data_IF_113076363902
#
_entry.id   IF_113076363902
#
_cell.length_a   1.000
_cell.length_b   1.000
_cell.length_c   1.000
_cell.angle_alpha   90.00
_cell.angle_beta   90.00
_cell.angle_gamma   90.00
#
_symmetry.space_group_name_H-M   'P 1'
#
loop_
_entity.id
_entity.type
_entity.pdbx_description
1 polymer ?
#
# COMPACT_ATOMS: atom_id res chain seq x y z
N UNK A 1 25.93 -3.89 16.56
CA UNK A 1 25.31 -4.89 15.83
C UNK A 1 24.45 -4.30 14.89
N UNK A 2 25.33 -5.19 13.27
CA UNK A 2 24.43 -4.44 12.34
C UNK A 2 22.60 -4.32 12.07
N UNK A 3 21.69 -3.28 12.22
CA UNK A 3 20.63 -3.64 12.38
C UNK A 3 19.93 -4.15 10.55
N UNK A 4 18.81 -5.59 10.88
CA UNK A 4 18.51 -5.60 9.60
C UNK A 4 17.02 -5.19 9.61
N UNK A 5 16.12 -5.65 8.36
CA UNK A 5 14.80 -4.92 8.05
C UNK A 5 14.26 -6.54 7.44
N UNK A 6 13.27 -6.53 7.47
CA UNK A 6 12.19 -7.48 6.92
C UNK A 6 10.69 -6.31 6.62
N UNK A 7 10.41 -6.99 5.43
CA UNK A 7 9.35 -6.62 4.91
C UNK A 7 8.58 -7.59 4.02
N UNK A 8 6.95 -7.54 4.23
CA UNK A 8 5.84 -9.05 3.86
C UNK A 8 4.71 -7.98 3.91
N UNK A 9 4.40 -8.84 3.13
CA UNK A 9 3.09 -8.43 1.92
C UNK A 9 1.95 -9.38 1.88
N UNK A 10 0.72 -9.17 2.64
CA UNK A 10 -0.21 -9.92 3.15
C UNK A 10 -0.87 -10.39 1.61
N UNK A 11 -1.15 -11.14 0.81
CA UNK A 11 -1.52 -11.52 -0.43
C UNK A 11 -3.08 -11.89 0.52
N UNK A 12 -4.24 -11.27 -0.90
CA UNK A 12 -5.48 -11.57 -0.53
C UNK A 12 -5.82 -11.43 0.46
N UNK A 13 -6.05 -10.23 1.58
CA UNK A 13 -6.35 -10.21 2.78
C UNK A 13 -7.98 -9.73 3.21
N UNK A 14 -7.82 -8.71 2.24
CA UNK A 14 -9.33 -8.13 2.58
C UNK A 14 -10.32 -9.37 2.38
N UNK A 15 -10.27 -11.15 1.54
CA UNK A 15 -11.51 -12.21 1.46
C UNK A 15 -11.56 -12.75 2.52
N UNK A 16 -10.33 -12.43 3.36
CA UNK A 16 -10.67 -13.40 4.96
C UNK A 16 -11.44 -12.77 5.62
N UNK A 17 -11.48 -11.60 5.57
CA UNK A 17 -12.55 -10.78 6.63
C UNK A 17 -13.95 -11.41 6.08
N UNK A 18 -14.47 -11.66 7.42
CA UNK A 18 -15.94 -12.15 7.38
C UNK A 18 -17.07 -11.23 7.38
N UNK A 19 -17.86 -10.85 6.65
CA UNK A 19 -19.08 -9.62 6.99
C UNK A 19 -20.30 -10.61 8.09
N UNK A 20 -20.57 -9.28 9.14
CA UNK A 20 -21.53 -9.68 9.79
C UNK A 20 -22.76 -10.30 9.23
N UNK A 21 -23.78 -10.95 9.54
CA UNK A 21 -24.93 -11.76 8.62
C UNK A 21 -25.92 -10.57 8.55
N UNK A 22 -26.26 -9.80 9.27
CA UNK A 22 -26.83 -8.74 9.55
C UNK A 22 -26.10 -7.81 8.43
N UNK A 23 -25.41 -7.59 7.49
CA UNK A 23 -25.00 -6.12 7.26
C UNK A 23 -24.84 -7.08 5.52
N UNK A 24 -24.77 -8.41 5.24
CA UNK A 24 -24.15 -9.04 3.82
C UNK A 24 -25.73 -8.65 3.07
N UNK A 25 -26.78 -8.23 3.72
CA UNK A 25 -27.67 -7.74 2.26
C UNK A 25 -27.29 -6.33 1.37
N UNK A 26 -26.10 -5.88 1.95
CA UNK A 26 -25.51 -4.23 1.38
C UNK A 26 -24.40 -5.06 0.36
N UNK A 27 -24.16 -6.18 0.50
CA UNK A 27 -23.49 -6.76 -1.17
C UNK A 27 -24.26 -7.96 -1.54
N UNK A 28 -24.98 -7.47 -2.36
CA UNK A 28 -25.82 -8.24 -3.01
C UNK A 28 -25.09 -7.88 -4.38
N UNK A 29 -25.15 -9.15 -5.21
CA UNK A 29 -25.39 -9.31 -7.00
C UNK A 29 -25.82 -10.10 -7.68
N UNK A 30 -26.11 -9.90 -8.91
CA UNK A 30 -26.58 -11.01 -9.83
C UNK A 30 -25.57 -11.40 -10.19
N UNK A 31 -25.29 -13.17 -9.75
CA UNK A 31 -24.77 -13.76 -11.31
C UNK A 31 -25.16 -14.04 -12.46
N UNK A 32 -24.48 -14.63 -13.49
CA UNK A 32 -25.27 -14.80 -15.10
C UNK A 32 -26.25 -15.26 -15.09
N UNK A 33 -26.82 -16.22 -14.16
CA UNK A 33 -28.12 -16.52 -14.39
C UNK A 33 -29.17 -16.30 -13.90
N UNK A 34 -29.14 -14.57 -13.50
CA UNK A 34 -29.70 -13.77 -12.48
C UNK A 34 -30.21 -13.73 -11.31
N UNK A 35 -29.61 -15.46 -10.62
CA UNK A 35 -29.22 -15.55 -8.95
C UNK A 35 -28.87 -14.42 -8.21
N UNK A 36 -29.75 -14.08 -7.43
CA UNK A 36 -29.54 -13.14 -6.25
C UNK A 36 -28.14 -13.80 -5.16
N UNK A 37 -27.13 -13.54 -5.12
CA UNK A 37 -26.08 -13.77 -3.82
C UNK A 37 -25.40 -13.08 -3.10
N UNK A 38 -25.19 -13.53 -2.06
CA UNK A 38 -24.35 -12.41 -0.86
C UNK A 38 -23.55 -12.77 -0.79
N UNK A 39 -22.37 -11.96 -0.64
CA UNK A 39 -21.22 -11.61 -0.34
C UNK A 39 -21.08 -12.15 1.37
N UNK A 40 -20.25 -12.94 1.30
CA UNK A 40 -19.84 -13.43 2.80
C UNK A 40 -18.82 -12.86 3.51
N UNK A 41 -17.71 -12.40 3.01
CA UNK A 41 -16.35 -12.04 2.94
C UNK A 41 -16.43 -10.44 2.25
N UNK A 42 -15.44 -10.08 2.92
CA UNK A 42 -15.12 -8.42 2.14
C UNK A 42 -14.86 -8.05 1.07
N UNK A 43 -15.66 -7.48 0.15
CA UNK A 43 -15.29 -7.35 -1.41
C UNK A 43 -14.43 -6.09 -1.28
N UNK A 44 -13.16 -6.82 -2.53
CA UNK A 44 -12.16 -5.87 -3.15
C UNK A 44 -12.75 -4.46 -3.66
N UNK A 45 -12.14 -3.38 -3.40
CA UNK A 45 -12.91 -2.34 -3.33
C UNK A 45 -13.78 -1.83 -2.93
N UNK A 46 -14.21 -2.03 -1.79
CA UNK A 46 -14.79 -1.61 -0.39
C UNK A 46 -14.33 -0.30 -0.03
N UNK A 47 -14.88 0.86 0.16
CA UNK A 47 -14.19 1.90 0.68
C UNK A 47 -13.51 1.96 1.85
N UNK A 48 -14.41 1.57 2.90
CA UNK A 48 -13.68 1.42 4.40
C UNK A 48 -12.65 0.26 4.18
N UNK A 49 -12.48 -0.49 3.29
CA UNK A 49 -11.46 -2.08 3.46
C UNK A 49 -10.44 -1.52 4.03
N UNK A 50 -9.41 -0.82 3.27
CA UNK A 50 -8.10 -0.28 3.59
C UNK A 50 -8.04 -0.29 5.26
N UNK A 51 -8.85 1.04 5.67
CA UNK A 51 -8.83 0.63 6.97
C UNK A 51 -9.09 -0.33 8.18
N UNK A 52 -10.31 -1.33 7.71
CA UNK A 52 -10.55 -2.30 8.43
C UNK A 52 -9.32 -3.20 8.43
N UNK A 53 -8.34 -3.52 7.16
CA UNK A 53 -7.54 -4.09 7.31
C UNK A 53 -6.39 -3.78 7.85
N UNK A 54 -6.37 -2.34 7.84
CA UNK A 54 -5.01 -1.97 8.55
C UNK A 54 -5.19 -2.01 10.28
N UNK A 55 -6.38 -2.18 10.54
CA UNK A 55 -6.55 -2.58 12.11
C UNK A 55 -6.69 -3.51 12.42
N UNK A 56 -6.82 -4.70 11.55
CA UNK A 56 -6.70 -6.01 11.67
C UNK A 56 -5.22 -6.21 11.78
N UNK A 57 -4.73 -5.83 10.99
CA UNK A 57 -3.05 -6.15 10.62
C UNK A 57 -2.52 -5.43 11.72
N UNK A 58 -2.69 -4.46 12.48
CA UNK A 58 -1.77 -3.83 13.17
C UNK A 58 -2.09 -4.11 14.65
N UNK A 59 -2.86 -4.82 15.15
CA UNK A 59 -3.59 -5.26 16.05
C UNK A 59 -3.39 -7.17 16.14
N UNK A 60 -3.91 -7.55 15.05
CA UNK A 60 -3.91 -9.30 15.31
C UNK A 60 -2.32 -9.98 15.15
N UNK A 61 -1.94 -9.39 13.92
CA UNK A 61 -0.58 -9.90 13.18
C UNK A 61 0.62 -9.35 13.57
N UNK A 62 0.41 -8.33 13.04
CA UNK A 62 1.91 -7.24 13.44
C UNK A 62 1.76 -6.43 15.17
N UNK A 63 0.90 -6.71 15.51
CA UNK A 63 0.78 -6.47 17.37
C UNK A 63 1.64 -5.21 17.77
N UNK A 64 1.08 -4.06 17.14
CA UNK A 64 1.87 -2.67 17.32
C UNK A 64 1.73 -2.32 19.20
N UNK A 65 2.74 -2.03 19.46
CA UNK A 65 2.85 -1.41 20.85
C UNK A 65 1.66 -0.26 21.30
N UNK A 66 1.35 0.34 20.21
CA UNK A 66 0.31 1.66 20.50
C UNK A 66 -1.19 1.19 20.44
N UNK A 67 -1.50 -0.24 19.76
CA UNK A 67 -2.57 -0.60 19.94
C UNK A 67 -2.87 -1.21 20.38
N UNK A 68 -2.33 -2.29 21.11
CA UNK A 68 -2.25 -4.09 21.28
C UNK A 68 -1.53 -3.62 23.45
N UNK A 69 -2.19 -4.51 24.05
CA UNK A 69 -1.14 -4.61 25.31
C UNK A 69 0.00 -5.02 25.75
N UNK A 70 0.62 -4.45 26.50
CA UNK A 70 2.23 -4.88 26.19
C UNK A 70 2.46 -6.13 26.12
N UNK A 71 1.86 -7.24 26.52
CA UNK A 71 2.19 -8.48 26.90
C UNK A 71 2.38 -9.31 25.48
N UNK A 72 1.25 -8.66 24.50
CA UNK A 72 1.11 -9.30 23.35
C UNK A 72 1.69 -8.17 21.82
N UNK A 73 2.77 -7.23 22.68
CA UNK A 73 2.96 -5.99 21.70
C UNK A 73 4.22 -6.97 21.29
N UNK A 74 4.99 -6.06 20.08
CA UNK A 74 6.10 -6.22 19.65
C UNK A 74 6.42 -5.68 20.86
N UNK A 75 8.29 -6.38 21.21
CA UNK A 75 9.32 -5.95 21.73
C UNK A 75 9.81 -4.61 21.39
N UNK A 76 10.12 -3.63 22.50
CA UNK A 76 10.10 -2.51 22.12
C UNK A 76 11.79 -2.10 21.54
N UNK A 77 12.37 -3.36 21.56
CA UNK A 77 13.81 -3.29 20.45
C UNK A 77 13.11 -3.54 19.26
N UNK A 78 12.10 -4.06 18.62
CA UNK A 78 11.87 -4.16 17.09
C UNK A 78 10.79 -3.14 16.89
N UNK A 79 11.13 -1.74 15.45
CA UNK A 79 10.55 -1.02 14.98
C UNK A 79 9.41 -1.88 14.06
N UNK A 80 8.08 -1.80 13.86
CA UNK A 80 7.33 -1.87 13.33
C UNK A 80 6.60 -1.06 13.07
N UNK A 81 6.05 -1.46 11.46
CA UNK A 81 5.61 -0.37 10.50
C UNK A 81 4.44 -1.06 9.70
N UNK A 82 2.98 -0.71 9.42
CA UNK A 82 2.36 -1.66 8.70
C UNK A 82 1.51 -0.42 8.14
N UNK A 83 1.22 -0.79 6.81
CA UNK A 83 0.57 0.15 5.67
C UNK A 83 -0.37 -0.88 4.94
N UNK A 84 -1.35 -1.03 5.09
CA UNK A 84 -2.57 -1.52 4.68
C UNK A 84 -2.14 -3.07 4.57
N UNK A 85 -1.90 -3.79 3.84
CA UNK A 85 -1.12 -5.05 3.58
C UNK A 85 0.00 -5.19 3.87
N UNK A 86 1.12 -3.98 3.65
CA UNK A 86 2.45 -4.43 3.67
C UNK A 86 3.00 -4.29 5.21
N UNK A 87 3.85 -5.15 5.91
CA UNK A 87 4.50 -5.13 6.97
C UNK A 87 6.36 -4.91 6.90
N UNK A 88 6.92 -3.84 7.84
CA UNK A 88 7.76 -3.96 8.02
C UNK A 88 8.52 -3.67 9.36
N UNK A 89 9.58 -4.81 9.42
CA UNK A 89 9.88 -5.13 10.70
C UNK A 89 11.86 -4.95 10.37
N UNK A 90 12.23 -4.18 11.51
CA UNK A 90 13.20 -3.60 11.78
C UNK A 90 14.00 -3.54 12.79
N UNK A 91 15.43 -3.87 13.35
CA UNK A 91 15.86 -4.39 14.29
C UNK A 91 17.39 -4.74 14.39
N UNK A 92 17.73 -5.53 15.79
CA UNK A 92 18.66 -6.44 15.39
C UNK A 92 18.32 -7.63 14.76
N UNK A 93 19.61 -8.32 13.75
CA UNK A 93 19.55 -9.48 12.92
C UNK A 93 18.47 -10.60 13.10
N UNK A 94 18.46 -11.21 14.57
CA UNK A 94 17.92 -11.72 15.70
C UNK A 94 16.52 -11.49 15.96
N UNK A 95 15.97 -10.12 16.04
CA UNK A 95 15.25 -9.95 16.81
C UNK A 95 14.20 -9.70 15.63
N UNK A 96 14.58 -8.88 14.13
CA UNK A 96 13.92 -8.78 12.88
C UNK A 96 13.27 -10.28 12.76
N UNK A 97 14.54 -10.85 12.75
CA UNK A 97 13.88 -12.34 12.39
C UNK A 97 12.88 -13.19 13.36
N UNK A 98 13.38 -13.01 14.82
CA UNK A 98 12.53 -13.59 15.75
C UNK A 98 10.66 -13.19 15.40
N UNK A 99 10.83 -11.58 15.15
CA UNK A 99 9.38 -11.13 15.29
C UNK A 99 8.64 -11.32 14.04
N UNK A 100 9.58 -11.43 12.79
CA UNK A 100 9.26 -11.65 11.63
C UNK A 100 8.39 -13.24 11.56
N UNK A 101 9.27 -14.04 11.99
CA UNK A 101 8.50 -15.47 12.50
C UNK A 101 7.28 -15.13 13.29
N UNK A 102 7.17 -14.61 14.14
CA UNK A 102 5.86 -14.23 15.48
C UNK A 102 4.93 -13.98 14.05
N UNK A 103 4.82 -12.95 13.51
CA UNK A 103 4.05 -11.68 12.33
C UNK A 103 3.73 -13.14 11.30
N UNK A 104 4.53 -13.65 10.64
CA UNK A 104 3.95 -15.21 9.99
C UNK A 104 3.27 -16.19 11.21
N UNK A 105 3.50 -16.13 12.16
CA UNK A 105 2.42 -17.46 13.19
C UNK A 105 0.93 -16.53 13.36
N UNK A 106 1.08 -15.77 13.86
CA UNK A 106 -0.39 -14.76 13.76
C UNK A 106 -0.98 -14.37 12.25
N UNK A 107 -0.55 -14.65 11.42
CA UNK A 107 -0.59 -14.44 9.86
C UNK A 107 -1.87 -15.83 9.64
N UNK A 108 -0.88 -16.68 9.88
CA UNK A 108 -1.62 -18.28 9.80
C UNK A 108 -2.88 -18.55 10.98
N UNK A 109 -2.78 -17.95 12.17
CA UNK A 109 -3.41 -17.71 13.20
C UNK A 109 -4.63 -17.42 12.76
N UNK A 110 -4.48 -16.26 11.58
CA UNK A 110 -5.67 -15.45 10.97
C UNK A 110 -6.07 -16.13 9.75
N UNK A 111 -5.64 -17.03 9.48
CA UNK A 111 -6.15 -17.60 7.70
C UNK A 111 -5.70 -17.03 7.17
N UNK A 112 -4.85 -15.93 7.13
CA UNK A 112 -4.09 -15.06 6.00
C UNK A 112 -2.69 -15.51 5.36
N UNK A 113 -2.28 -15.34 4.31
CA UNK A 113 -1.17 -15.97 3.46
C UNK A 113 -0.51 -14.80 3.51
N UNK A 114 0.86 -14.81 3.75
CA UNK A 114 2.26 -13.76 3.07
C UNK A 114 2.65 -14.18 1.84
N UNK A 115 2.41 -13.41 0.80
CA UNK A 115 3.12 -13.41 -0.46
C UNK A 115 4.34 -13.92 -0.01
N UNK A 116 4.63 -15.14 -0.73
CA UNK A 116 6.03 -15.66 -0.61
C UNK A 116 7.19 -14.84 -0.59
N UNK A 117 7.98 -14.53 0.87
CA UNK A 117 9.45 -14.26 0.62
C UNK A 117 10.19 -14.81 0.06
N UNK A 118 10.29 -14.72 -1.54
CA UNK A 118 11.61 -15.43 -2.07
C UNK A 118 12.84 -15.11 -2.14
N UNK A 119 13.62 -15.85 -1.04
CA UNK A 119 14.83 -16.21 -0.57
C UNK A 119 15.42 -15.01 -0.07
N UNK A 120 16.02 -15.31 1.45
CA UNK A 120 16.77 -15.20 2.29
C UNK A 120 17.91 -14.56 1.84
N UNK A 121 18.30 -13.28 1.42
CA UNK A 121 19.11 -12.52 0.70
C UNK A 121 19.18 -10.86 1.31
N UNK A 122 20.01 -10.19 1.16
CA UNK A 122 19.66 -8.92 1.68
C UNK A 122 18.52 -7.46 1.26
N UNK A 123 18.18 -8.02 -0.11
CA UNK A 123 17.32 -6.46 -0.24
C UNK A 123 16.21 -7.53 0.05
N UNK A 124 15.23 -6.53 1.02
CA UNK A 124 14.22 -6.64 1.20
C UNK A 124 13.18 -6.19 0.51
N UNK A 125 12.17 -6.86 0.26
CA UNK A 125 11.23 -6.52 -0.57
C UNK A 125 10.72 -5.34 -0.66
N UNK A 126 10.68 -4.04 -1.52
CA UNK A 126 10.37 -2.84 -1.11
C UNK A 126 8.85 -2.62 -0.90
N UNK A 127 9.32 -1.90 0.26
CA UNK A 127 8.17 -0.97 0.98
C UNK A 127 7.61 0.18 0.56
N UNK A 128 6.52 -0.16 0.19
CA UNK A 128 5.99 0.90 -0.16
C UNK A 128 6.43 1.79 -1.56
N UNK A 129 6.86 0.83 -2.40
CA UNK A 129 7.40 0.84 -3.69
C UNK A 129 9.11 1.73 -3.53
N UNK A 130 9.31 1.82 -2.34
CA UNK A 130 10.82 2.26 -1.93
C UNK A 130 11.62 1.07 -1.66
N UNK A 131 12.88 0.67 -1.69
CA UNK A 131 14.30 0.05 -1.74
C UNK A 131 15.07 0.73 -0.28
N UNK A 132 15.01 -0.34 0.79
CA UNK A 132 16.43 0.06 1.83
C UNK A 132 17.75 -0.30 1.32
N UNK A 133 18.37 1.23 0.64
CA UNK A 133 19.42 0.75 0.68
C UNK A 133 20.78 0.64 2.43
N UNK A 134 20.05 1.25 3.17
CA UNK A 134 21.05 1.36 4.21
C UNK A 134 19.90 1.60 5.42
N UNK A 135 20.48 1.59 6.57
CA UNK A 135 19.61 2.03 7.84
C UNK A 135 19.10 3.64 7.78
N UNK A 136 19.77 4.49 6.83
CA UNK A 136 19.73 6.05 6.59
C UNK A 136 19.30 6.29 5.38
N UNK A 137 19.45 5.47 4.20
CA UNK A 137 18.96 5.80 2.85
C UNK A 137 18.15 4.69 2.48
N UNK A 138 16.91 5.37 1.93
CA UNK A 138 16.03 4.87 1.07
C UNK A 138 16.13 5.42 -0.70
N UNK A 139 15.76 4.68 -1.31
CA UNK A 139 15.75 4.71 -2.46
C UNK A 139 14.33 4.38 -3.12
N UNK A 140 14.27 4.85 -4.24
CA UNK A 140 12.81 3.96 -5.11
C UNK A 140 13.55 3.06 -5.88
N UNK A 141 11.98 1.92 -5.78
CA UNK A 141 11.87 0.69 -5.81
C UNK A 141 12.04 0.78 -7.88
N UNK A 142 13.60 -0.01 -8.35
CA UNK A 142 13.02 -0.18 -10.03
C UNK A 142 11.96 -0.39 -10.25
N UNK A 143 11.08 -0.95 -9.86
CA UNK A 143 9.29 -1.14 -10.40
C UNK A 143 8.60 -0.11 -10.29
N UNK A 144 8.59 0.75 -8.97
CA UNK A 144 8.35 2.48 -8.62
C UNK A 144 9.03 3.16 -10.02
N UNK A 145 10.03 3.22 -10.50
CA UNK A 145 10.97 3.82 -11.08
C UNK A 145 10.69 3.87 -12.45
N UNK A 146 10.14 2.90 -12.86
CA UNK A 146 9.62 2.25 -13.76
C UNK A 146 7.72 2.96 -14.65
N UNK A 147 7.59 2.80 -13.39
CA UNK A 147 5.65 3.56 -13.37
C UNK A 147 5.59 4.42 -13.75
N UNK A 148 6.62 5.38 -12.74
CA UNK A 148 6.71 7.06 -13.54
C UNK A 148 7.43 7.29 -14.65
N UNK A 149 8.36 6.30 -15.09
CA UNK A 149 8.95 6.79 -15.97
C UNK A 149 7.85 6.44 -17.55
N UNK A 150 6.79 5.16 -17.11
CA UNK A 150 6.19 4.72 -18.13
C UNK A 150 5.05 5.89 -18.42
N UNK A 151 5.41 7.45 -18.42
CA UNK A 151 4.48 7.98 -18.35
C UNK A 151 4.28 9.03 -20.39
N UNK A 152 3.15 8.59 -21.05
CA UNK A 152 2.83 9.28 -22.30
C UNK A 152 3.18 10.74 -21.88
N UNK A 153 3.32 11.64 -22.94
CA UNK A 153 3.76 13.30 -22.88
C UNK A 153 2.23 13.94 -22.04
N UNK A 154 2.47 14.98 -21.11
CA UNK A 154 2.24 15.36 -20.37
C UNK A 154 0.63 16.03 -21.08
N UNK A 155 0.58 16.55 -22.18
CA UNK A 155 -0.38 17.13 -22.79
C UNK A 155 -1.28 16.02 -23.24
N UNK A 156 -1.00 14.19 -23.16
CA UNK A 156 -1.73 13.56 -23.51
C UNK A 156 -2.92 12.61 -22.26
N UNK A 157 -2.45 13.24 -21.45
CA UNK A 157 -3.28 12.63 -19.94
C UNK A 157 -4.47 13.29 -19.87
N UNK A 158 -5.10 12.37 -19.40
CA UNK A 158 -6.69 12.95 -19.02
C UNK A 158 -6.65 13.38 -17.50
N UNK A 159 -7.28 14.23 -17.11
CA UNK A 159 -7.23 14.73 -15.55
C UNK A 159 -6.95 13.70 -14.81
N UNK A 160 -7.87 12.97 -14.24
CA UNK A 160 -7.44 11.85 -13.75
C UNK A 160 -5.97 11.18 -13.41
N UNK A 161 -5.63 11.00 -15.20
CA UNK A 161 -4.60 10.15 -15.04
C UNK A 161 -3.13 11.11 -14.30
N UNK A 162 -3.24 12.46 -14.52
CA UNK A 162 -2.48 13.58 -14.72
C UNK A 162 -2.21 13.85 -12.86
N UNK A 163 -3.58 14.01 -12.23
CA UNK A 163 -3.70 13.42 -10.64
C UNK A 163 -2.80 12.23 -10.06
N UNK A 164 -2.76 11.12 -10.63
CA UNK A 164 -2.52 10.06 -10.24
C UNK A 164 -0.65 10.33 -10.67
N UNK A 165 -0.29 10.90 -11.63
CA UNK A 165 0.92 11.15 -11.97
C UNK A 165 1.92 11.92 -11.16
N UNK A 166 0.98 13.61 -10.74
CA UNK A 166 1.40 14.47 -9.80
C UNK A 166 1.63 13.96 -8.18
N UNK A 167 0.77 13.04 -8.13
CA UNK A 167 0.57 12.35 -6.37
C UNK A 167 2.08 11.36 -6.38
N UNK A 168 2.43 10.62 -8.01
CA UNK A 168 3.81 10.07 -7.61
C UNK A 168 4.88 10.62 -7.96
N UNK A 169 4.92 11.69 -8.76
CA UNK A 169 6.23 12.67 -8.67
C UNK A 169 6.19 13.42 -7.18
N UNK A 170 5.40 13.75 -6.38
CA UNK A 170 5.11 14.06 -5.11
C UNK A 170 6.05 13.27 -4.34
N UNK A 171 5.27 12.05 -4.13
CA UNK A 171 6.03 10.83 -3.61
C UNK A 171 7.77 10.57 -3.91
N UNK A 172 7.78 10.59 -5.61
CA UNK A 172 9.07 10.26 -5.48
C UNK A 172 10.12 11.31 -5.15
N UNK A 173 9.79 12.57 -5.54
CA UNK A 173 10.30 13.72 -4.77
C UNK A 173 10.45 13.75 -3.38
N UNK A 174 9.74 13.45 -2.80
CA UNK A 174 10.34 13.69 -1.06
C UNK A 174 11.43 12.17 -0.70
N UNK A 175 11.00 11.27 -1.58
CA UNK A 175 11.93 10.21 -1.31
C UNK A 175 13.52 10.56 -2.07
N UNK A 176 13.86 11.39 -3.07
CA UNK A 176 14.94 11.77 -3.54
C UNK A 176 15.20 12.88 -3.19
N UNK A 177 14.41 13.58 -1.86
CA UNK A 177 14.68 15.08 -1.56
C UNK A 177 15.33 16.16 -2.03
N UNK A 178 14.41 16.16 -3.65
CA UNK A 178 14.03 17.12 -4.44
C UNK A 178 13.13 17.72 -4.41
N UNK A 179 13.23 19.40 -4.63
CA UNK A 179 12.58 20.25 -4.50
C UNK A 179 11.62 19.80 -5.86
N UNK A 180 10.63 19.73 -5.66
CA UNK A 180 9.50 19.48 -7.07
C UNK A 180 9.80 21.33 -7.32
N UNK A 181 10.00 22.47 -7.04
CA UNK A 181 9.99 23.44 -7.37
C UNK A 181 10.80 24.00 -8.12
N UNK A 182 11.93 23.17 -8.63
CA UNK A 182 13.16 23.48 -9.13
C UNK A 182 12.39 22.81 -11.06
N UNK A 183 11.53 21.94 -10.79
CA UNK A 183 10.68 21.70 -11.96
C UNK A 183 9.17 22.36 -12.10
N UNK A 184 10.18 23.67 -12.66
CA UNK A 184 8.56 24.64 -12.67
C UNK A 184 7.82 24.62 -13.87
N UNK A 185 8.50 23.65 -15.17
CA UNK A 185 7.46 23.61 -16.23
C UNK A 185 6.90 21.91 -16.39
N UNK A 186 6.87 21.91 -15.16
CA UNK A 186 5.77 20.57 -14.39
C UNK A 186 4.61 20.88 -13.65
N UNK A 187 4.90 21.37 -12.94
CA UNK A 187 4.00 22.49 -11.68
C UNK A 187 3.35 23.55 -12.87
N UNK A 188 3.53 24.02 -13.64
CA UNK A 188 3.20 25.17 -14.42
C UNK A 188 2.15 24.60 -15.33
N UNK A 189 2.75 23.76 -16.23
CA UNK A 189 1.59 22.28 -17.06
C UNK A 189 0.55 21.95 -16.57
N UNK A 190 1.17 21.40 -14.46
CA UNK A 190 -0.47 20.94 -14.13
C UNK A 190 -1.16 22.04 -13.73
N UNK A 191 -0.83 23.31 -13.48
CA UNK A 191 -1.67 24.42 -12.80
C UNK A 191 -2.44 24.69 -13.83
N UNK A 192 -1.88 24.79 -15.15
CA UNK A 192 -2.71 25.38 -16.42
C UNK A 192 -3.82 24.32 -17.17
N UNK A 193 -3.42 23.23 -16.80
CA UNK A 193 -4.62 22.12 -17.46
C UNK A 193 -5.89 22.09 -16.31
N UNK A 194 -5.64 21.78 -14.60
CA UNK A 194 -6.46 22.51 -13.56
C UNK A 194 -6.76 23.57 -13.94
N UNK A 195 -6.66 24.44 -14.00
CA UNK A 195 -7.26 25.89 -14.90
C UNK A 195 -8.43 25.96 -15.56
N UNK A 196 -7.91 25.36 -16.59
CA UNK A 196 -8.56 24.93 -17.88
C UNK A 196 -9.47 24.53 -17.47
N UNK A 197 -9.28 23.04 -16.59
CA UNK A 197 -10.79 22.07 -16.08
C UNK A 197 -11.86 23.60 -15.48
N UNK A 198 -11.73 24.25 -14.62
CA UNK A 198 -12.04 25.19 -13.68
C UNK A 198 -12.75 25.92 -14.50
N UNK A 199 -12.57 26.47 -15.43
CA UNK A 199 -12.99 27.36 -16.58
C UNK A 199 -13.88 26.63 -17.50
N UNK A 200 -13.76 25.14 -17.56
CA UNK A 200 -14.82 24.36 -18.61
C UNK A 200 -14.33 24.47 -20.10
N UNK A 201 -13.00 24.44 -19.76
CA UNK A 201 -12.13 24.40 -21.37
C UNK A 201 -11.38 23.40 -21.76
N UNK A 202 -11.53 22.05 -20.75
CA UNK A 202 -10.96 21.02 -20.83
C UNK A 202 -12.25 19.72 -21.32
N UNK A 203 -12.18 19.76 -22.81
CA UNK A 203 -12.97 18.34 -23.26
C UNK A 203 -12.86 17.04 -22.18
N UNK A 204 -13.73 16.54 -22.08
CA UNK A 204 -13.51 15.35 -21.43
C UNK A 204 -13.63 14.34 -22.73
N UNK A 205 -12.34 14.19 -22.89
CA UNK A 205 -11.52 12.43 -23.62
C UNK A 205 -12.92 11.55 -23.67
N UNK A 206 -13.06 11.20 -24.56
CA UNK A 206 -14.72 9.95 -25.05
C UNK A 206 -14.28 8.73 -23.89
N UNK A 207 -15.40 8.42 -23.18
CA UNK A 207 -14.98 7.31 -22.31
C UNK A 207 -14.72 6.05 -23.45
N UNK A 208 -13.55 5.75 -23.55
CA UNK A 208 -13.32 4.18 -23.72
C UNK A 208 -14.48 3.31 -23.18
N UNK A 209 -15.28 2.58 -23.60
CA UNK A 209 -16.14 1.56 -23.43
C UNK A 209 -15.70 0.65 -23.57
#
# INVERSE_FOLDING_TARGET
MAESASCLDLKASFSKVSLPRDTRHFFRCRVEDGMLVELTRLPMGYKAGPEILQIIITSAIARLTTVVRRLWAAPPLVRVNVWIDNIRIAGSKSNAILWEAQVLRNADSCHTTVGRTANRAPRSKPFLGCSLITHRAVSLSERFVRSVCAVPALNSLTIAEMEVKASRFLYAAAILGTRLCDHHFFIKTLRRRLSALDRGLCRRHPRRI
#
